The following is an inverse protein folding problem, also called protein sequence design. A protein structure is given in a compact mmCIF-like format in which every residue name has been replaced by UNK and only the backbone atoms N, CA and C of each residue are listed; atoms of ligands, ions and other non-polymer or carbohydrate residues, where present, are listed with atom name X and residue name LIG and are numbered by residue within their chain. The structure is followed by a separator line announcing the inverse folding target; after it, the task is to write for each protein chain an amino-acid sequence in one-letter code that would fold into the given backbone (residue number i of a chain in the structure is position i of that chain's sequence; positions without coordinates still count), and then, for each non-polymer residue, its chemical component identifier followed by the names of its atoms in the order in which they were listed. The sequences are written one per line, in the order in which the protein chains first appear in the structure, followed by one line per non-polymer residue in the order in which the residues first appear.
data_IF_731329630315
#
_entry.id   IF_731329630315
#
_cell.length_a   1.000
_cell.length_b   1.000
_cell.length_c   1.000
_cell.angle_alpha   90.00
_cell.angle_beta   90.00
_cell.angle_gamma   90.00
#
_symmetry.space_group_name_H-M   'P 1'
#
loop_
_entity.id
_entity.type
_entity.pdbx_description
1 polymer ?
#
# COMPACT_ATOMS: atom_id res chain seq x y z
N UNK A 1 -21.65 -30.11 -21.25
CA UNK A 1 -20.71 -29.36 -20.88
C UNK A 1 -20.85 -28.42 -19.70
N UNK A 2 -20.84 -28.78 -18.61
CA UNK A 2 -20.57 -27.83 -17.73
C UNK A 2 -19.48 -27.04 -17.35
N UNK A 3 -19.49 -25.78 -17.92
CA UNK A 3 -18.39 -25.02 -17.31
C UNK A 3 -18.62 -24.56 -15.81
N UNK A 4 -17.37 -25.48 -15.02
CA UNK A 4 -17.57 -24.94 -13.74
C UNK A 4 -16.20 -23.57 -13.52
N UNK A 5 -17.15 -22.75 -13.13
CA UNK A 5 -16.46 -21.42 -12.88
C UNK A 5 -15.40 -22.00 -11.53
N UNK A 6 -13.95 -21.54 -11.19
CA UNK A 6 -13.36 -21.60 -10.36
C UNK A 6 -13.67 -20.85 -9.55
N UNK A 7 -14.02 -21.05 -8.17
CA UNK A 7 -14.69 -20.37 -6.91
C UNK A 7 -12.96 -20.00 -6.49
N UNK A 8 -12.81 -18.49 -5.81
CA UNK A 8 -11.73 -17.79 -5.19
C UNK A 8 -12.65 -18.00 -3.80
N UNK A 9 -12.46 -18.86 -2.88
CA UNK A 9 -12.16 -19.25 -1.60
C UNK A 9 -10.84 -18.76 -1.17
N UNK A 10 -10.48 -17.69 -0.47
CA UNK A 10 -9.51 -17.07 -0.08
C UNK A 10 -9.37 -15.86 0.40
N UNK A 11 -9.98 -15.95 2.07
CA UNK A 11 -10.06 -15.18 2.66
C UNK A 11 -8.21 -14.68 3.19
N UNK A 12 -7.79 -14.40 2.61
CA UNK A 12 -6.17 -13.92 2.98
C UNK A 12 -6.56 -12.27 2.86
N UNK A 13 -6.14 -11.46 4.03
CA UNK A 13 -5.35 -9.99 4.15
C UNK A 13 -4.23 -9.87 3.69
N UNK A 14 -4.12 -9.68 2.07
CA UNK A 14 -2.70 -9.80 1.28
C UNK A 14 -2.13 -7.87 1.45
N UNK A 15 -1.03 -8.11 2.03
CA UNK A 15 -1.01 -6.55 2.03
C UNK A 15 -0.24 -6.54 0.83
N UNK A 16 -0.78 -5.99 -0.29
CA UNK A 16 -0.27 -5.45 -1.47
C UNK A 16 0.15 -4.72 -1.68
N UNK A 17 1.13 -4.14 -1.79
CA UNK A 17 1.82 -2.59 -2.27
C UNK A 17 2.56 -2.90 -3.59
N UNK A 18 1.76 -1.64 -4.38
CA UNK A 18 2.31 -1.89 -6.02
C UNK A 18 2.89 -0.48 -6.03
N UNK A 19 4.66 -0.22 -6.36
CA UNK A 19 5.40 0.77 -6.55
C UNK A 19 5.63 0.41 -8.26
N UNK A 20 5.26 1.46 -8.31
CA UNK A 20 5.00 1.87 -9.87
C UNK A 20 6.55 2.59 -10.20
N UNK A 21 8.14 1.80 -11.11
CA UNK A 21 8.57 2.33 -11.39
C UNK A 21 8.28 2.85 -13.55
N UNK A 22 8.57 3.87 -13.66
CA UNK A 22 8.12 4.47 -14.86
C UNK A 22 9.20 4.46 -15.99
N UNK A 23 9.72 3.24 -16.65
CA UNK A 23 10.70 3.83 -17.80
C UNK A 23 10.04 4.41 -19.11
N UNK A 24 10.70 5.62 -19.72
CA UNK A 24 10.28 6.35 -20.34
C UNK A 24 10.27 5.57 -21.89
N UNK A 25 9.00 5.61 -22.33
CA UNK A 25 9.28 5.27 -23.86
C UNK A 25 7.46 5.64 -24.95
N UNK A 26 8.54 6.76 -25.27
CA UNK A 26 7.63 6.80 -27.06
C UNK A 26 5.71 6.84 -27.55
N UNK A 27 5.49 7.83 -27.78
CA UNK A 27 4.15 7.87 -28.25
C UNK A 27 4.10 7.66 -29.85
N UNK A 28 2.67 6.77 -30.46
CA UNK A 28 2.61 6.85 -31.58
C UNK A 28 1.05 7.00 -31.55
N UNK A 29 0.29 8.37 -31.80
CA UNK A 29 -0.91 7.91 -32.74
C UNK A 29 -2.29 7.24 -32.18
N UNK A 30 -3.52 7.64 -32.02
CA UNK A 30 -4.20 8.84 -32.53
C UNK A 30 -5.39 8.55 -31.95
N UNK A 31 -6.43 9.49 -30.76
CA UNK A 31 -7.41 9.53 -31.43
C UNK A 31 -8.21 10.77 -30.56
N UNK A 32 -8.59 11.89 -30.46
CA UNK A 32 -9.59 12.55 -29.48
C UNK A 32 -10.91 13.05 -30.45
N UNK A 33 -11.96 11.98 -29.58
CA UNK A 33 -12.86 12.11 -29.87
C UNK A 33 -13.66 13.52 -30.06
N UNK A 34 -13.58 14.17 -30.81
CA UNK A 34 -14.20 15.68 -30.75
C UNK A 34 -15.62 15.61 -30.54
N UNK A 35 -16.58 15.84 -29.06
CA UNK A 35 -17.96 16.32 -29.05
C UNK A 35 -18.24 17.61 -29.45
N UNK A 36 -18.64 17.70 -30.85
CA UNK A 36 -18.83 19.24 -31.10
C UNK A 36 -20.39 19.14 -30.91
N UNK A 37 -20.80 20.17 -30.48
CA UNK A 37 -22.29 20.76 -30.47
C UNK A 37 -22.31 21.59 -31.31
N UNK A 38 -23.27 21.59 -32.03
CA UNK A 38 -23.63 22.86 -33.46
C UNK A 38 -24.18 23.73 -32.53
N UNK A 39 -23.46 25.04 -32.97
CA UNK A 39 -24.48 25.85 -33.38
C UNK A 39 -24.45 27.11 -34.38
N UNK A 40 -25.41 27.15 -35.37
CA UNK A 40 -24.96 28.31 -36.74
C UNK A 40 -25.52 29.57 -36.31
N UNK A 41 -24.56 30.33 -36.74
CA UNK A 41 -25.13 31.84 -36.71
C UNK A 41 -24.38 32.57 -37.95
N UNK A 42 -24.79 32.79 -38.75
CA UNK A 42 -24.01 33.35 -39.99
C UNK A 42 -23.79 34.96 -40.03
N UNK A 43 -22.37 35.44 -40.65
CA UNK A 43 -22.18 36.91 -40.93
C UNK A 43 -21.62 37.79 -39.62
N UNK A 44 -20.40 37.83 -39.47
CA UNK A 44 -19.79 39.21 -39.18
C UNK A 44 -18.22 39.36 -39.81
N UNK A 45 -18.08 39.77 -41.14
CA UNK A 45 -16.31 40.58 -41.29
C UNK A 45 -15.23 40.94 -40.06
N UNK A 46 -14.27 40.44 -40.20
CA UNK A 46 -12.92 40.56 -39.10
C UNK A 46 -12.11 39.71 -39.09
N UNK A 47 -11.86 39.04 -39.97
CA UNK A 47 -10.59 38.08 -40.05
C UNK A 47 -9.34 38.80 -39.13
N UNK A 48 -8.87 39.08 -37.99
CA UNK A 48 -7.32 38.76 -37.53
C UNK A 48 -7.06 37.45 -37.08
N UNK A 49 -5.94 36.79 -37.79
CA UNK A 49 -5.44 35.42 -37.98
C UNK A 49 -4.88 35.60 -36.24
N UNK A 50 -5.92 34.59 -35.71
CA UNK A 50 -5.45 34.79 -34.22
C UNK A 50 -3.54 34.02 -33.97
N UNK A 51 -3.33 33.82 -33.61
CA UNK A 51 -1.76 33.40 -33.03
C UNK A 51 -1.77 32.21 -33.02
N UNK A 52 -1.18 31.73 -34.32
CA UNK A 52 -0.89 30.53 -34.25
C UNK A 52 -0.99 29.56 -32.42
N UNK A 53 -1.80 29.18 -32.21
CA UNK A 53 -2.26 28.40 -30.71
C UNK A 53 -0.77 27.22 -31.21
N UNK A 54 0.22 27.85 -30.28
CA UNK A 54 1.71 27.21 -30.58
C UNK A 54 0.88 25.49 -30.21
N UNK A 55 0.96 24.66 -30.16
CA UNK A 55 0.64 23.02 -30.01
C UNK A 55 1.53 23.00 -29.07
N UNK A 56 0.87 23.40 -27.23
CA UNK A 56 2.13 23.45 -26.28
C UNK A 56 1.60 22.13 -26.09
N UNK A 57 3.13 21.21 -26.35
CA UNK A 57 2.66 19.45 -25.97
C UNK A 57 2.04 19.36 -25.04
N UNK A 58 1.25 19.35 -24.56
CA UNK A 58 0.99 18.68 -22.97
C UNK A 58 1.60 17.64 -22.38
N UNK A 59 2.31 18.00 -21.79
CA UNK A 59 3.15 16.65 -21.02
C UNK A 59 2.17 15.64 -20.06
N UNK A 60 1.81 14.51 -20.66
CA UNK A 60 1.05 13.77 -19.84
C UNK A 60 1.89 12.41 -19.68
N UNK A 61 1.79 12.09 -17.94
CA UNK A 61 2.04 11.18 -17.33
C UNK A 61 1.08 9.92 -17.68
N UNK A 62 1.64 8.65 -18.25
CA UNK A 62 0.30 7.56 -18.10
C UNK A 62 0.94 6.61 -17.84
N UNK A 63 0.65 5.58 -16.67
CA UNK A 63 0.79 4.20 -16.49
C UNK A 63 0.38 3.09 -17.04
N UNK A 64 0.73 2.14 -17.72
CA UNK A 64 1.01 1.01 -18.40
C UNK A 64 0.91 -0.59 -17.59
N UNK A 65 1.56 -0.69 -17.06
CA UNK A 65 1.84 -1.90 -16.09
C UNK A 65 1.93 -1.63 -14.79
N UNK A 66 1.57 -2.44 -13.86
CA UNK A 66 1.18 -2.99 -12.72
C UNK A 66 1.72 -4.30 -12.46
N UNK A 67 3.17 -3.64 -11.36
CA UNK A 67 3.72 -4.89 -11.02
C UNK A 67 3.49 -5.08 -9.48
N UNK A 68 2.84 -6.47 -8.93
CA UNK A 68 2.66 -6.46 -7.82
C UNK A 68 3.61 -7.29 -7.08
N UNK A 69 4.14 -7.21 -5.90
CA UNK A 69 5.48 -7.93 -5.61
C UNK A 69 4.56 -8.94 -4.06
N UNK A 70 4.65 -10.17 -4.11
CA UNK A 70 4.58 -10.68 -2.32
C UNK A 70 5.70 -10.94 -1.77
N UNK A 71 5.26 -10.89 -0.70
CA UNK A 71 7.37 -11.18 0.31
C UNK A 71 6.33 -11.75 1.29
N UNK A 72 7.25 -12.70 1.97
CA UNK A 72 7.38 -13.84 3.11
C UNK A 72 6.85 -12.66 4.19
N UNK A 73 5.18 -12.88 5.18
CA UNK A 73 5.46 -12.71 6.20
C UNK A 73 6.21 -13.08 7.57
N UNK A 74 6.79 -12.44 8.45
CA UNK A 74 7.51 -13.19 9.36
C UNK A 74 7.22 -11.69 10.49
N UNK A 75 7.74 -12.43 11.97
CA UNK A 75 7.90 -11.74 13.18
C UNK A 75 8.36 -10.37 13.08
N UNK A 76 7.85 -9.06 13.40
CA UNK A 76 8.10 -8.17 13.67
C UNK A 76 8.91 -7.59 14.79
N UNK A 77 9.55 -6.28 14.78
CA UNK A 77 10.28 -5.99 16.05
C UNK A 77 9.27 -4.37 16.68
N UNK A 78 8.47 -4.39 16.20
CA UNK A 78 7.08 -2.98 16.47
C UNK A 78 6.82 -3.18 18.69
N UNK A 79 7.53 -1.99 18.90
CA UNK A 79 7.70 -2.36 20.75
C UNK A 79 5.76 -2.04 21.04
N UNK A 80 5.37 -0.90 20.46
CA UNK A 80 4.39 -0.38 20.70
C UNK A 80 3.09 -1.11 20.16
N UNK A 81 2.92 -2.69 19.57
CA UNK A 81 1.86 -3.52 19.52
C UNK A 81 1.29 -3.78 20.71
N UNK A 82 0.45 -3.20 21.22
CA UNK A 82 -0.26 -3.47 22.20
C UNK A 82 -1.21 -4.83 23.05
N UNK A 83 -1.47 -5.53 21.80
CA UNK A 83 -1.26 -7.06 21.92
C UNK A 83 -0.93 -7.88 20.96
N UNK A 84 -0.64 -9.02 21.25
CA UNK A 84 0.07 -10.13 20.42
C UNK A 84 1.78 -9.46 19.87
N UNK A 85 2.44 -10.12 19.09
CA UNK A 85 3.43 -9.73 18.19
C UNK A 85 2.90 -8.98 16.85
N UNK A 86 4.01 -8.16 16.17
CA UNK A 86 3.83 -7.47 15.28
C UNK A 86 4.44 -8.37 14.08
N UNK A 87 3.49 -8.11 12.66
CA UNK A 87 3.68 -8.79 11.42
C UNK A 87 5.24 -7.70 10.80
N UNK A 88 5.73 -8.73 10.08
CA UNK A 88 6.47 -7.55 9.29
C UNK A 88 6.74 -8.29 7.73
N UNK A 89 7.49 -7.83 7.07
CA UNK A 89 7.64 -8.59 5.06
C UNK A 89 8.63 -9.00 5.42
N UNK A 90 9.15 -9.79 5.21
CA UNK A 90 10.36 -10.14 5.06
C UNK A 90 11.49 -9.77 3.34
N UNK A 91 12.59 -9.66 3.37
CA UNK A 91 13.51 -9.20 2.52
C UNK A 91 13.08 -10.20 1.06
N UNK A 92 12.45 -11.34 1.01
CA UNK A 92 12.74 -12.32 0.02
C UNK A 92 11.62 -12.09 -0.61
N UNK A 93 11.34 -12.07 -2.07
CA UNK A 93 10.14 -12.23 -2.58
C UNK A 93 9.58 -13.24 -3.27
N UNK A 94 8.31 -13.99 -2.57
CA UNK A 94 8.26 -14.76 -2.78
C UNK A 94 7.58 -15.34 -4.63
N UNK A 95 6.72 -14.65 -4.88
CA UNK A 95 6.04 -14.16 -6.04
C UNK A 95 5.90 -12.82 -6.74
N UNK A 96 5.88 -12.76 -7.65
CA UNK A 96 5.63 -11.20 -8.55
C UNK A 96 4.49 -11.39 -9.54
N UNK A 97 3.36 -10.57 -9.47
CA UNK A 97 2.32 -10.69 -10.43
C UNK A 97 2.36 -9.84 -11.41
N UNK A 98 2.72 -9.82 -12.69
CA UNK A 98 2.14 -8.31 -13.98
C UNK A 98 0.99 -7.99 -14.52
N UNK A 99 -0.06 -7.24 -14.20
CA UNK A 99 -1.08 -6.75 -14.79
C UNK A 99 -0.74 -5.38 -15.59
N UNK A 100 -1.77 -5.50 -16.39
CA UNK A 100 -2.21 -4.04 -17.17
C UNK A 100 -2.73 -3.73 -16.45
N UNK A 101 -2.88 -2.25 -16.16
CA UNK A 101 -3.68 -1.34 -15.59
C UNK A 101 -5.40 -1.70 -15.56
N UNK A 102 -5.50 -1.51 -16.77
CA UNK A 102 -7.10 -1.49 -17.27
C UNK A 102 -7.36 -2.73 -16.95
N UNK A 103 -6.78 -4.15 -16.72
CA UNK A 103 -6.81 -5.67 -16.12
C UNK A 103 -7.18 -5.12 -14.98
N UNK A 104 -6.21 -4.73 -14.20
CA UNK A 104 -6.14 -4.75 -12.57
C UNK A 104 -7.17 -4.02 -12.19
N UNK A 105 -7.70 -2.51 -12.79
CA UNK A 105 -9.02 -1.71 -12.22
C UNK A 105 -10.44 -2.12 -12.43
N UNK A 106 -10.20 -3.07 -13.80
CA UNK A 106 -11.78 -3.78 -13.84
C UNK A 106 -12.10 -4.72 -12.54
N UNK A 107 -10.72 -5.69 -12.02
CA UNK A 107 -11.05 -6.58 -11.49
C UNK A 107 -10.85 -6.38 -10.10
N UNK A 108 -10.50 -5.16 -9.50
CA UNK A 108 -9.54 -5.03 -8.27
C UNK A 108 -11.01 -5.24 -7.30
N UNK A 109 -10.97 -5.37 -5.96
CA UNK A 109 -11.98 -5.38 -5.29
C UNK A 109 -11.86 -3.89 -4.56
N UNK A 110 -13.31 -3.65 -4.30
CA UNK A 110 -13.81 -1.91 -3.67
C UNK A 110 -12.22 -2.02 -2.55
N UNK A 111 -11.99 -0.35 -2.05
CA UNK A 111 -11.47 0.05 -0.97
C UNK A 111 -11.34 -0.21 -0.24
N UNK A 112 -10.46 -1.10 0.70
CA UNK A 112 -10.67 -1.36 2.00
C UNK A 112 -11.40 -0.17 3.30
N UNK A 113 -12.08 -0.53 4.21
CA UNK A 113 -12.11 1.26 4.97
C UNK A 113 -10.76 1.06 6.10
N UNK A 114 -11.11 1.94 7.07
CA UNK A 114 -9.90 1.69 8.13
C UNK A 114 -9.99 0.32 9.15
N UNK A 115 -11.39 0.20 9.37
CA UNK A 115 -11.49 -0.82 10.15
C UNK A 115 -11.05 -2.61 9.39
N UNK A 116 -11.38 -2.62 8.41
CA UNK A 116 -10.85 -3.59 7.44
C UNK A 116 -9.47 -3.37 6.99
N UNK A 117 -8.77 -2.48 7.51
CA UNK A 117 -7.01 -2.40 7.82
C UNK A 117 -6.64 -2.88 8.80
N UNK A 118 -7.00 -2.61 9.95
CA UNK A 118 -6.82 -3.11 11.41
C UNK A 118 -6.87 -5.02 11.38
N UNK A 119 -5.80 -5.75 11.62
CA UNK A 119 -5.97 -6.96 12.27
C UNK A 119 -5.73 -7.16 13.59
N UNK A 120 -6.48 -8.11 14.45
CA UNK A 120 -6.33 -8.77 14.99
C UNK A 120 -5.37 -9.07 16.14
N UNK A 121 -5.17 -9.56 17.45
CA UNK A 121 -3.74 -10.17 17.81
C UNK A 121 -3.91 -11.85 17.01
N UNK A 122 -4.76 -12.28 17.16
CA UNK A 122 -4.92 -13.79 16.84
C UNK A 122 -5.43 -13.77 15.28
N UNK A 123 -5.65 -12.86 14.43
CA UNK A 123 -5.31 -12.39 12.95
C UNK A 123 -3.75 -12.58 12.61
N UNK A 124 -3.06 -11.93 13.30
CA UNK A 124 -1.89 -12.12 13.06
C UNK A 124 -1.16 -13.50 13.33
N UNK A 125 -1.44 -13.88 14.36
CA UNK A 125 -1.08 -15.34 14.73
C UNK A 125 -1.24 -16.62 13.91
N UNK A 126 -2.57 -16.28 13.25
CA UNK A 126 -3.18 -17.23 12.24
C UNK A 126 -2.28 -17.03 11.41
N UNK A 127 -1.98 -16.03 10.78
CA UNK A 127 -1.27 -15.16 9.70
C UNK A 127 -0.19 -15.90 9.38
N UNK A 128 0.51 -15.97 10.60
CA UNK A 128 1.85 -16.80 11.05
C UNK A 128 2.16 -17.74 11.07
N UNK A 129 0.87 -18.48 11.73
CA UNK A 129 1.14 -19.89 11.93
C UNK A 129 0.30 -20.87 10.31
N UNK A 130 -0.54 -20.08 9.55
CA UNK A 130 -0.93 -20.80 8.55
C UNK A 130 -0.13 -20.42 6.95
N UNK A 131 0.58 -19.41 6.74
CA UNK A 131 0.94 -19.20 5.26
C UNK A 131 2.54 -19.08 5.67
N UNK A 132 3.76 -19.53 6.56
CA UNK A 132 4.98 -19.34 6.75
C UNK A 132 5.54 -19.95 7.62
N UNK A 133 5.65 -21.11 7.95
CA UNK A 133 6.89 -22.03 8.24
C UNK A 133 7.21 -21.95 9.76
N UNK A 134 7.15 -20.85 10.39
CA UNK A 134 7.17 -21.20 12.05
C UNK A 134 6.36 -22.46 12.45
N UNK A 135 6.39 -23.15 12.02
CA UNK A 135 6.33 -24.96 12.52
C UNK A 135 6.31 -24.22 14.15
N UNK A 136 7.25 -24.17 14.82
CA UNK A 136 8.08 -24.22 15.86
C UNK A 136 7.21 -22.96 16.85
N UNK A 137 5.98 -23.12 17.11
CA UNK A 137 5.76 -22.59 18.50
C UNK A 137 6.75 -22.00 19.53
N UNK A 138 8.20 -22.29 19.40
CA UNK A 138 8.80 -21.53 20.08
C UNK A 138 9.62 -20.49 19.73
N UNK A 139 9.31 -19.99 18.64
CA UNK A 139 10.09 -19.20 18.09
C UNK A 139 8.92 -17.49 18.37
N UNK A 140 7.82 -18.04 18.33
CA UNK A 140 6.77 -17.15 18.44
C UNK A 140 6.86 -17.21 19.82
N UNK A 141 7.18 -17.65 20.72
CA UNK A 141 7.31 -17.98 22.10
C UNK A 141 8.64 -16.94 22.71
N UNK A 142 9.78 -17.20 21.94
CA UNK A 142 11.54 -16.42 22.20
C UNK A 142 10.58 -14.82 21.11
N UNK A 143 9.70 -14.66 20.48
CA UNK A 143 9.24 -13.33 19.94
C UNK A 143 8.40 -12.25 21.27
N UNK A 144 7.68 -13.16 21.55
CA UNK A 144 6.96 -12.77 22.59
C UNK A 144 7.64 -12.10 24.00
N UNK A 145 8.65 -13.63 24.09
CA UNK A 145 9.20 -12.83 25.33
C UNK A 145 10.38 -11.66 25.04
N UNK A 146 10.87 -11.52 24.32
CA UNK A 146 11.72 -10.88 23.42
C UNK A 146 10.87 -9.20 23.48
N UNK A 147 9.85 -8.97 23.35
CA UNK A 147 8.93 -8.16 23.11
C UNK A 147 8.73 -7.39 24.46
N UNK A 148 8.11 -8.29 25.32
CA UNK A 148 7.90 -8.30 26.67
C UNK A 148 8.84 -7.35 27.25
N UNK A 149 10.16 -8.15 27.49
CA UNK A 149 11.08 -7.45 28.18
C UNK A 149 11.27 -5.84 27.18
N UNK A 150 11.44 -5.66 26.31
CA UNK A 150 11.83 -4.39 25.87
C UNK A 150 10.40 -3.19 26.56
N UNK A 151 9.24 -4.12 26.65
CA UNK A 151 8.10 -3.15 27.32
C UNK A 151 8.70 -2.80 28.62
N UNK A 152 9.05 -3.95 29.61
CA UNK A 152 9.25 -3.96 30.75
C UNK A 152 10.38 -3.06 30.67
N UNK A 153 11.67 -3.30 29.63
CA UNK A 153 12.40 -1.75 30.03
C UNK A 153 12.09 -0.34 29.71
N UNK A 154 11.63 -0.57 28.23
CA UNK A 154 10.85 1.00 27.99
C UNK A 154 10.18 1.69 29.47
N UNK A 155 9.11 0.83 30.04
CA UNK A 155 8.67 1.53 31.06
C UNK A 155 9.69 2.42 32.11
N UNK A 156 10.67 1.33 32.48
CA UNK A 156 11.15 1.63 33.21
C UNK A 156 12.29 2.87 33.00
N UNK A 157 12.43 2.91 31.53
CA UNK A 157 13.05 4.16 31.32
C UNK A 157 12.29 5.39 31.37
N UNK A 158 10.81 5.06 30.93
CA UNK A 158 10.17 6.65 30.83
C UNK A 158 10.02 6.84 32.19
N UNK A 159 9.78 6.07 33.44
CA UNK A 159 9.66 6.65 34.46
C UNK A 159 10.69 6.85 35.15
N UNK A 160 12.42 6.63 34.88
CA UNK A 160 13.30 7.26 35.31
C UNK A 160 13.31 8.29 34.63
N UNK A 161 13.04 8.80 32.87
CA UNK A 161 13.00 10.35 32.48
C UNK A 161 12.13 10.97 32.91
N UNK A 162 11.31 10.45 33.13
CA UNK A 162 9.83 11.41 33.88
C UNK A 162 9.99 11.49 35.57
N UNK A 163 10.87 10.65 36.20
CA UNK A 163 11.90 11.23 37.67
C UNK A 163 12.30 12.41 37.57
N UNK A 164 13.59 12.25 36.55
CA UNK A 164 14.77 13.22 35.95
C UNK A 164 14.25 14.38 35.77
N UNK A 165 13.21 14.45 34.89
CA UNK A 165 12.52 16.12 33.87
C UNK A 165 11.85 16.43 35.65
N UNK A 166 11.15 15.29 36.58
CA UNK A 166 10.53 16.72 37.66
C UNK A 166 12.07 17.13 38.74
N UNK A 167 12.69 15.99 38.85
CA UNK A 167 13.80 16.42 39.59
C UNK A 167 14.55 17.65 39.22
N UNK A 168 14.78 17.73 37.73
CA UNK A 168 15.82 18.70 37.19
C UNK A 168 14.51 19.91 37.81
N UNK A 169 13.40 20.11 37.36
CA UNK A 169 12.36 21.41 37.55
C UNK A 169 12.62 21.84 38.96
N UNK A 170 12.69 20.86 40.01
CA UNK A 170 12.90 21.61 40.94
C UNK A 170 14.48 22.34 41.92
N UNK A 171 15.21 21.88 41.23
CA UNK A 171 16.72 22.11 41.55
C UNK A 171 16.92 23.39 40.77
N UNK A 172 15.82 24.22 40.74
CA UNK A 172 16.41 25.36 39.17
C UNK A 172 15.86 26.86 40.39
N UNK A 173 15.83 26.36 41.38
CA UNK A 173 15.29 27.47 42.21
C UNK A 173 15.71 28.34 43.17
#
# INVERSE_FOLDING_TARGET
MQHEAPCLVGVGTFFRFALSVGDVCGRSRDDTVTFASKIHDPMAEGVLPNPITANKKTRSVSFDEIQIRNYNTIVGDHPLCMSGFPLSLGWEVDSTELYSVDYYEKFRLPRRNRHQLRTSSEERERILCKNYAIESSYEIRQARRKLHRVRSTNAKLHEQVKEMFFNEALFSQ
#
